data_IF_441934368230
#
_entry.id   IF_441934368230
#
_cell.length_a   1.000
_cell.length_b   1.000
_cell.length_c   1.000
_cell.angle_alpha   90.00
_cell.angle_beta   90.00
_cell.angle_gamma   90.00
#
_symmetry.space_group_name_H-M   'P 1'
#
loop_
_entity.id
_entity.type
_entity.pdbx_description
1 polymer ?
#
# COMPACT_ATOMS: atom_id res chain seq x y z
N UNK A 1 2.02 -4.75 7.71
CA UNK A 1 1.90 -3.36 6.87
C UNK A 1 3.72 -3.19 6.71
N UNK A 2 4.18 -3.37 7.82
CA UNK A 2 5.82 -2.74 8.06
C UNK A 2 6.86 -3.03 7.11
N UNK A 3 6.70 -4.01 6.21
CA UNK A 3 7.44 -4.15 5.03
C UNK A 3 7.33 -3.24 3.71
N UNK A 4 5.99 -2.99 3.98
CA UNK A 4 5.82 -1.65 2.74
C UNK A 4 5.95 -0.44 3.46
N UNK A 5 5.88 -0.32 4.55
CA UNK A 5 6.61 1.10 4.79
C UNK A 5 7.43 1.22 4.87
N UNK A 6 8.95 0.31 5.27
CA UNK A 6 9.95 0.44 4.32
C UNK A 6 9.91 0.73 3.26
N UNK A 7 9.64 -0.46 2.42
CA UNK A 7 9.44 -0.13 1.20
C UNK A 7 9.07 1.05 0.53
N UNK A 8 8.08 1.44 0.83
CA UNK A 8 7.49 3.05 0.46
C UNK A 8 8.65 4.05 0.82
N UNK A 9 9.19 3.94 2.45
CA UNK A 9 10.44 4.97 2.52
C UNK A 9 11.53 5.37 1.49
N UNK A 10 11.81 3.77 1.17
CA UNK A 10 13.25 3.38 -0.30
C UNK A 10 12.66 4.30 -1.23
N UNK A 11 11.16 3.80 -1.57
CA UNK A 11 10.74 4.51 -2.93
C UNK A 11 10.58 6.09 -2.94
N UNK A 12 10.55 6.51 -1.98
CA UNK A 12 9.99 7.98 -1.95
C UNK A 12 11.67 8.46 -1.74
N UNK A 13 12.07 8.39 -1.18
CA UNK A 13 13.84 8.55 -1.14
C UNK A 13 14.35 8.47 -1.91
N UNK A 14 14.37 7.12 -2.91
CA UNK A 14 15.16 7.18 -4.38
C UNK A 14 14.03 8.09 -5.44
N UNK A 15 13.04 8.66 -5.24
CA UNK A 15 12.51 9.31 -5.67
C UNK A 15 12.60 11.17 -5.85
N UNK A 16 13.69 11.40 -4.78
CA UNK A 16 13.71 12.83 -4.26
C UNK A 16 12.95 13.38 -4.04
N UNK A 17 11.35 12.79 -3.93
CA UNK A 17 10.41 13.82 -3.53
C UNK A 17 10.01 13.84 -2.34
N UNK A 18 9.32 15.06 -1.65
CA UNK A 18 8.47 15.36 -0.26
C UNK A 18 7.56 14.38 -0.04
N UNK A 19 7.35 13.44 0.75
CA UNK A 19 6.47 12.59 0.96
C UNK A 19 4.68 13.11 1.21
N UNK A 20 5.05 14.27 1.52
CA UNK A 20 3.77 15.43 1.97
C UNK A 20 3.03 15.57 0.91
N UNK A 21 3.32 15.66 -0.92
CA UNK A 21 3.03 15.91 -2.05
C UNK A 21 2.84 14.27 -2.67
N UNK A 22 1.96 13.61 -1.70
CA UNK A 22 1.66 12.36 -2.70
C UNK A 22 0.08 12.76 -2.62
N UNK A 23 -0.72 12.48 -3.31
CA UNK A 23 -1.97 12.28 -3.68
C UNK A 23 -2.61 10.87 -3.01
N UNK A 24 -1.74 9.95 -3.26
CA UNK A 24 -2.74 8.87 -3.57
C UNK A 24 -1.63 7.42 -2.78
N UNK A 25 -1.87 6.21 -1.64
CA UNK A 25 -1.32 5.38 -1.40
C UNK A 25 -1.80 4.66 -1.89
N UNK A 26 -1.75 3.25 -2.50
CA UNK A 26 -2.02 2.44 -2.92
C UNK A 26 -1.47 0.68 -2.40
N UNK A 27 -2.25 0.36 -1.84
CA UNK A 27 -1.29 -1.03 -1.32
C UNK A 27 -2.25 -2.36 -2.06
N UNK A 28 -1.77 -3.11 -2.72
CA UNK A 28 -1.64 -4.18 -3.43
C UNK A 28 -1.35 -5.35 -2.27
N UNK A 29 -2.99 -6.23 -1.85
CA UNK A 29 -2.20 -7.76 -1.05
C UNK A 29 -3.31 -8.68 -1.47
N UNK A 30 -3.35 -9.88 -0.75
CA UNK A 30 -3.97 -10.48 -1.02
C UNK A 30 -4.77 -11.11 0.56
N UNK A 31 -4.08 -11.23 1.31
CA UNK A 31 -4.20 -11.80 2.50
C UNK A 31 -4.31 -10.58 3.83
N UNK A 32 -3.79 -9.08 3.17
CA UNK A 32 -3.99 -7.87 4.38
C UNK A 32 -2.75 -8.08 5.21
N UNK A 33 -2.89 -7.47 6.69
CA UNK A 33 -2.20 -8.03 7.57
C UNK A 33 -2.08 -9.14 8.20
N UNK A 34 -1.61 -10.16 8.40
CA UNK A 34 -1.93 -11.31 9.30
C UNK A 34 -0.56 -11.89 10.20
N UNK A 35 -0.80 -11.32 11.70
CA UNK A 35 -0.26 -11.21 12.55
C UNK A 35 0.22 -13.07 12.55
N UNK A 36 1.85 -12.80 12.94
CA UNK A 36 2.26 -14.43 13.46
C UNK A 36 1.69 -15.19 14.55
N UNK A 37 1.18 -16.46 14.34
CA UNK A 37 0.76 -17.10 14.95
C UNK A 37 -0.80 -17.12 14.84
N UNK A 38 -1.60 -16.06 13.67
CA UNK A 38 -3.06 -15.85 13.37
C UNK A 38 -3.44 -16.48 11.70
N UNK A 39 -4.54 -16.81 11.68
CA UNK A 39 -4.97 -17.19 10.82
C UNK A 39 -6.12 -15.94 10.36
N UNK A 40 -6.16 -15.21 11.13
CA UNK A 40 -7.46 -13.98 10.68
C UNK A 40 -6.73 -12.58 10.37
N UNK A 41 -7.26 -11.93 9.22
CA UNK A 41 -6.19 -11.05 8.56
C UNK A 41 -6.97 -9.91 9.46
N UNK A 42 -6.28 -9.15 9.66
CA UNK A 42 -6.53 -7.52 10.28
C UNK A 42 -6.76 -6.28 8.87
N UNK A 43 -7.77 -6.18 8.92
CA UNK A 43 -8.42 -5.44 7.62
C UNK A 43 -8.75 -4.16 7.77
N UNK A 44 -8.54 -3.31 8.80
CA UNK A 44 -9.39 -2.14 9.38
C UNK A 44 -7.60 -1.86 10.76
N UNK A 45 -7.64 -0.79 10.33
CA UNK A 45 -7.51 0.33 9.19
C UNK A 45 -7.00 -0.60 8.13
N UNK A 46 -7.11 -0.27 6.64
CA UNK A 46 -5.97 -0.47 5.55
C UNK A 46 -4.62 -0.38 5.49
N UNK A 47 -3.80 -1.41 5.09
CA UNK A 47 -2.85 -1.63 5.09
C UNK A 47 -1.87 0.11 4.91
N UNK A 48 -3.01 0.65 3.64
CA UNK A 48 -2.10 1.90 3.00
C UNK A 48 -2.44 3.11 4.02
N UNK A 49 -3.23 2.97 5.04
CA UNK A 49 -3.65 3.76 6.09
C UNK A 49 -2.69 4.12 6.84
N UNK A 50 -2.29 2.52 7.48
CA UNK A 50 -0.84 2.19 8.62
C UNK A 50 0.40 2.82 8.15
N UNK A 51 0.50 2.23 7.00
CA UNK A 51 1.69 3.12 6.06
C UNK A 51 1.86 4.20 6.26
N UNK A 52 0.97 5.09 5.74
CA UNK A 52 0.50 6.41 5.26
C UNK A 52 1.26 6.65 6.93
N UNK A 53 0.31 6.36 8.04
CA UNK A 53 0.66 6.90 9.48
C UNK A 53 2.54 6.15 9.85
N UNK A 54 2.68 5.23 9.67
CA UNK A 54 4.33 5.01 9.81
C UNK A 54 4.96 5.97 9.35
N UNK A 55 4.92 6.17 8.09
CA UNK A 55 5.64 7.23 6.91
C UNK A 55 5.85 8.79 7.63
N UNK A 56 4.78 9.19 8.60
CA UNK A 56 4.54 10.09 9.10
C UNK A 56 4.04 11.60 8.27
N UNK A 57 3.32 10.80 7.58
CA UNK A 57 2.68 11.64 6.52
C UNK A 57 1.28 12.43 6.95
N UNK A 58 1.37 13.79 7.04
CA UNK A 58 0.30 14.15 7.79
C UNK A 58 -1.12 14.87 6.49
N UNK A 59 -0.68 14.89 5.69
CA UNK A 59 -1.34 15.27 4.49
C UNK A 59 -2.77 14.70 4.10
N UNK A 60 -4.07 15.33 4.91
CA UNK A 60 -5.14 14.96 5.30
C UNK A 60 -5.94 14.20 3.63
N UNK A 61 -5.67 14.70 2.04
CA UNK A 61 -5.91 14.73 1.25
C UNK A 61 -5.39 13.77 0.73
N UNK A 62 -4.27 13.60 1.01
CA UNK A 62 -3.83 11.80 0.42
C UNK A 62 -4.11 10.89 0.97
N UNK A 63 -4.94 10.18 0.20
CA UNK A 63 -5.75 8.84 0.11
C UNK A 63 -5.26 7.82 0.13
N UNK A 64 -5.51 7.26 0.80
CA UNK A 64 -5.10 5.92 1.38
C UNK A 64 -5.24 4.93 1.48
N UNK A 65 -5.51 3.70 0.51
CA UNK A 65 -6.43 2.55 0.09
C UNK A 65 -6.11 1.00 -0.31
N UNK A 66 -6.44 0.12 -0.21
CA UNK A 66 -5.74 -1.40 -0.14
C UNK A 66 -6.82 -1.57 -1.26
N UNK A 67 -6.32 -2.89 -2.57
CA UNK A 67 -6.84 -3.41 -3.61
C UNK A 67 -6.37 -4.62 -3.63
N UNK A 68 -7.54 -5.51 -2.81
CA UNK A 68 -7.45 -6.90 -2.96
C UNK A 68 -7.71 -7.72 -4.41
N UNK A 69 -6.69 -7.96 -5.12
CA UNK A 69 -7.02 -8.21 -6.21
C UNK A 69 -5.95 -9.69 -6.75
N UNK A 70 -5.53 -10.33 -5.84
CA UNK A 70 -4.68 -11.33 -6.14
C UNK A 70 -3.11 -10.93 -6.94
N UNK A 71 -2.63 -12.01 -7.54
CA UNK A 71 -1.16 -12.19 -8.41
C UNK A 71 -0.71 -10.89 -8.93
N UNK A 72 -1.78 -10.61 -9.46
CA UNK A 72 -1.70 -9.48 -10.59
C UNK A 72 -1.97 -7.86 -9.81
N UNK A 73 -1.88 -8.05 -8.84
CA UNK A 73 -2.57 -6.77 -7.80
C UNK A 73 -1.88 -5.45 -8.07
N UNK A 74 -0.74 -5.60 -8.11
CA UNK A 74 0.85 -4.51 -8.13
C UNK A 74 0.21 -3.80 -9.40
N UNK A 75 0.25 -4.50 -11.18
CA UNK A 75 -0.56 -4.23 -11.89
C UNK A 75 -1.69 -3.43 -11.90
N UNK A 76 -2.67 -3.75 -11.20
CA UNK A 76 -3.82 -3.21 -11.01
C UNK A 76 -3.75 -2.06 -10.24
N UNK A 77 -2.73 -2.01 -9.00
CA UNK A 77 -2.61 -0.80 -8.48
C UNK A 77 -1.82 0.60 -9.48
N UNK A 78 -0.96 -0.23 -10.61
CA UNK A 78 -0.24 1.23 -11.59
C UNK A 78 -1.52 1.34 -12.79
N UNK A 79 -2.61 0.49 -12.79
CA UNK A 79 -3.40 0.75 -13.75
C UNK A 79 -4.44 1.84 -13.25
N UNK A 80 -4.81 1.36 -11.88
CA UNK A 80 -5.89 2.80 -11.14
C UNK A 80 -4.96 4.07 -11.29
N UNK A 81 -3.72 3.94 -10.46
CA UNK A 81 -2.58 5.32 -10.58
C UNK A 81 -3.03 5.94 -11.69
N UNK A 82 -2.71 5.36 -12.69
CA UNK A 82 -2.53 6.06 -14.11
C UNK A 82 -4.04 6.41 -14.45
N UNK A 83 -4.86 5.77 -14.56
CA UNK A 83 -6.37 6.43 -14.20
C UNK A 83 -6.41 7.61 -13.87
N UNK A 84 -6.13 7.64 -12.53
CA UNK A 84 -6.81 8.57 -11.73
C UNK A 84 -5.49 10.04 -12.24
N UNK A 85 -4.27 9.84 -12.62
CA UNK A 85 -3.49 10.67 -13.11
C UNK A 85 -4.01 11.40 -14.29
N UNK A 86 -4.43 10.88 -15.46
CA UNK A 86 -5.39 10.69 -16.37
C UNK A 86 -6.62 11.60 -15.83
N UNK A 87 -6.90 11.23 -15.28
CA UNK A 87 -8.28 12.00 -14.75
C UNK A 87 -8.21 13.43 -14.04
N UNK A 88 -6.93 13.48 -13.99
CA UNK A 88 -6.40 14.71 -13.09
C UNK A 88 -6.59 14.85 -11.27
N UNK A 89 -6.95 13.75 -10.80
CA UNK A 89 -7.57 13.19 -9.81
C UNK A 89 -6.11 13.28 -8.63
N UNK A 90 -4.94 12.65 -9.27
CA UNK A 90 -3.61 12.53 -8.78
C UNK A 90 -2.34 13.22 -9.43
N UNK A 91 -1.48 13.67 -9.28
CA UNK A 91 -0.40 13.92 -9.84
C UNK A 91 1.12 13.10 -9.24
N UNK A 92 0.68 12.73 -8.12
CA UNK A 92 1.56 11.70 -7.36
C UNK A 92 0.91 10.48 -6.57
N UNK A 93 1.15 9.69 -7.01
CA UNK A 93 0.91 8.21 -6.23
C UNK A 93 1.70 7.55 -6.02
N UNK A 94 1.55 7.21 -4.92
CA UNK A 94 2.69 5.60 -4.37
C UNK A 94 2.31 4.60 -4.37
N UNK A 95 2.40 3.52 -5.29
CA UNK A 95 2.27 1.63 -5.10
C UNK A 95 2.77 0.70 -4.76
N UNK A 96 2.40 0.44 -3.52
CA UNK A 96 2.72 -0.70 -3.11
C UNK A 96 2.50 -2.39 -3.18
N UNK A 97 3.24 -3.17 -3.63
CA UNK A 97 3.00 -4.42 -3.45
C UNK A 97 3.36 -5.24 -1.90
N UNK A 98 2.78 -5.96 -1.01
CA UNK A 98 3.02 -6.23 -0.12
C UNK A 98 2.25 -7.53 0.25
N UNK A 99 3.09 -8.55 0.63
CA UNK A 99 1.98 -9.93 1.13
C UNK A 99 3.14 -10.42 2.61
N UNK A 100 2.59 -11.51 3.19
CA UNK A 100 2.82 -12.36 3.92
C UNK A 100 2.77 -13.65 3.84
N UNK A 101 2.03 -14.32 2.72
CA UNK A 101 1.30 -15.67 2.21
C UNK A 101 1.87 -16.56 3.26
N UNK A 102 3.22 -16.65 3.65
CA UNK A 102 3.92 -17.55 4.33
C UNK A 102 2.88 -17.53 6.43
N UNK A 103 2.53 -16.97 6.31
CA UNK A 103 1.42 -16.82 7.38
C UNK A 103 0.15 -17.82 7.53
N UNK A 104 -0.37 -17.85 6.29
CA UNK A 104 -1.66 -18.47 6.26
C UNK A 104 -1.38 -19.97 5.40
N UNK A 105 0.23 -19.89 4.96
CA UNK A 105 -0.27 -21.52 4.01
C UNK A 105 -0.42 -22.62 5.32
N UNK A 106 -1.45 -23.96 4.44
CA UNK A 106 -1.09 -24.93 5.76
C UNK A 106 -0.08 -25.53 5.53
N UNK A 107 0.57 -26.32 6.04
CA UNK A 107 2.76 -27.01 6.15
C UNK A 107 2.14 -28.26 6.21
N UNK A 108 0.72 -28.78 5.92
CA UNK A 108 0.64 -30.17 5.31
C UNK A 108 0.60 -30.54 4.26
#
# INVERSE_FOLDING_TARGET
SDIGAISAKLAIEDAGIDPETLDQIIVAHNFGDVRKGTIQTDVLPSLAARIKNSLGIENTSCVAYDILFGCPGWVQGIIQAYAFIQAGMAKKCLVIAAETLSRVIDMH
#
